data_IF_267657737920
#
_entry.id   IF_267657737920
#
_cell.length_a   1.000
_cell.length_b   1.000
_cell.length_c   1.000
_cell.angle_alpha   90.00
_cell.angle_beta   90.00
_cell.angle_gamma   90.00
#
_symmetry.space_group_name_H-M   'P 1'
#
loop_
_entity.id
_entity.type
_entity.pdbx_description
1 polymer ?
#
# COMPACT_ATOMS: atom_id res chain seq x y z
N UNK A 1 -15.60 -22.30 17.71
CA UNK A 1 -16.03 -21.04 19.12
C UNK A 1 -16.51 -20.17 18.18
N UNK A 2 -17.17 -19.26 19.01
CA UNK A 2 -17.90 -17.79 18.39
C UNK A 2 -16.54 -17.04 18.98
N UNK A 3 -16.34 -16.02 18.05
CA UNK A 3 -15.37 -14.97 17.99
C UNK A 3 -16.02 -13.56 17.43
N UNK A 4 -16.04 -12.62 18.82
CA UNK A 4 -16.04 -11.23 17.96
C UNK A 4 -15.55 -10.55 17.41
N UNK A 5 -15.47 -9.80 16.76
CA UNK A 5 -14.53 -8.78 15.53
C UNK A 5 -14.74 -7.66 15.50
N UNK A 6 -14.04 -6.69 15.99
CA UNK A 6 -14.35 -5.34 15.98
C UNK A 6 -13.92 -4.50 14.55
N UNK A 7 -15.03 -4.11 13.83
CA UNK A 7 -14.36 -3.36 12.85
C UNK A 7 -14.52 -4.16 11.50
N UNK A 8 -15.79 -4.24 10.00
CA UNK A 8 -15.27 -4.90 9.12
C UNK A 8 -14.66 -4.00 8.27
N UNK A 9 -13.55 -3.21 8.31
CA UNK A 9 -12.60 -3.10 7.29
C UNK A 9 -11.71 -4.16 6.75
N UNK A 10 -10.81 -4.21 6.06
CA UNK A 10 -10.29 -5.50 4.98
C UNK A 10 -9.25 -6.61 6.43
N UNK A 11 -8.77 -5.86 7.22
CA UNK A 11 -8.29 -6.61 8.45
C UNK A 11 -9.42 -7.54 9.73
N UNK A 12 -10.60 -6.96 9.34
CA UNK A 12 -11.32 -7.83 10.10
C UNK A 12 -12.29 -8.44 9.11
N UNK A 13 -12.47 -8.48 8.30
CA UNK A 13 -13.01 -9.11 7.40
C UNK A 13 -12.23 -10.56 7.03
N UNK A 14 -10.92 -10.06 6.47
CA UNK A 14 -9.82 -11.53 6.43
C UNK A 14 -9.65 -12.11 7.63
N UNK A 15 -9.17 -11.83 8.88
CA UNK A 15 -9.81 -12.16 10.06
C UNK A 15 -11.10 -13.18 9.95
N UNK A 16 -12.34 -12.63 9.88
CA UNK A 16 -13.04 -13.46 9.96
C UNK A 16 -13.17 -14.30 8.84
N UNK A 17 -12.81 -14.68 7.59
CA UNK A 17 -12.52 -15.15 6.92
C UNK A 17 -11.96 -16.74 7.22
N UNK A 18 -10.78 -16.04 7.53
CA UNK A 18 -9.79 -17.33 8.10
C UNK A 18 -9.94 -17.90 9.62
N UNK A 19 -11.06 -17.21 10.37
CA UNK A 19 -11.88 -17.98 11.26
C UNK A 19 -12.93 -19.23 10.67
N UNK A 20 -13.89 -18.34 9.84
CA UNK A 20 -14.32 -19.83 8.98
C UNK A 20 -14.20 -20.52 8.35
N UNK A 21 -12.55 -20.16 7.59
CA UNK A 21 -11.83 -21.72 7.02
C UNK A 21 -11.05 -22.59 8.59
N UNK A 22 -11.42 -22.22 9.50
CA UNK A 22 -11.18 -23.19 10.62
C UNK A 22 -11.95 -23.68 11.51
N UNK A 23 -13.30 -23.37 11.16
CA UNK A 23 -14.50 -23.79 11.46
C UNK A 23 -14.63 -23.09 12.98
N UNK A 24 -14.48 -21.91 12.83
CA UNK A 24 -15.07 -20.64 13.90
C UNK A 24 -16.32 -20.10 13.23
N UNK A 25 -16.98 -19.19 14.49
CA UNK A 25 -18.19 -18.35 14.19
C UNK A 25 -17.25 -17.08 14.16
N UNK A 26 -16.83 -16.38 13.50
CA UNK A 26 -17.06 -14.64 13.40
C UNK A 26 -18.31 -14.07 13.77
N UNK A 27 -18.63 -13.08 14.60
CA UNK A 27 -19.65 -12.25 14.53
C UNK A 27 -18.75 -11.08 14.44
N UNK A 28 -18.73 -10.29 13.12
CA UNK A 28 -18.46 -8.74 12.89
C UNK A 28 -18.93 -7.89 13.17
N UNK A 29 -18.97 -6.85 13.63
CA UNK A 29 -19.71 -5.66 14.51
C UNK A 29 -18.83 -4.16 13.27
N UNK A 30 -19.76 -3.82 13.17
CA UNK A 30 -19.17 -2.68 11.91
C UNK A 30 -20.41 -1.51 12.81
N UNK A 31 -19.39 -0.29 12.79
CA UNK A 31 -20.47 1.17 13.66
C UNK A 31 -20.89 1.77 12.44
N UNK A 32 -21.02 1.38 11.03
CA UNK A 32 -20.80 2.04 9.79
C UNK A 32 -22.12 0.93 9.20
N UNK A 33 -22.89 1.84 8.05
CA UNK A 33 -24.03 0.64 7.27
C UNK A 33 -22.97 0.25 5.80
N UNK A 34 -21.73 0.48 5.75
CA UNK A 34 -20.90 0.18 4.92
C UNK A 34 -19.54 -0.38 5.44
N UNK A 35 -19.43 -1.30 4.41
CA UNK A 35 -18.71 -2.25 4.78
C UNK A 35 -17.29 -2.04 3.93
N UNK A 36 -16.02 -2.60 4.71
CA UNK A 36 -14.67 -2.46 4.08
C UNK A 36 -14.04 -0.78 4.37
N UNK A 37 -14.14 -0.48 5.59
CA UNK A 37 -13.83 0.93 6.57
C UNK A 37 -12.93 1.92 4.99
N UNK A 38 -11.25 1.51 5.21
CA UNK A 38 -10.79 2.38 4.00
C UNK A 38 -10.82 1.81 2.34
N UNK A 39 -11.48 0.69 2.42
CA UNK A 39 -11.38 0.46 1.15
C UNK A 39 -13.05 0.08 0.36
N UNK A 40 -13.91 1.16 1.21
CA UNK A 40 -15.21 0.94 1.56
C UNK A 40 -15.56 1.82 0.14
N UNK A 41 -16.86 1.04 -0.54
CA UNK A 41 -17.32 2.06 -1.86
C UNK A 41 -18.94 1.48 -1.27
N UNK A 42 -19.92 2.17 -2.19
CA UNK A 42 -20.99 2.98 -1.48
C UNK A 42 -21.93 3.40 -3.05
N UNK A 43 -23.36 3.29 -3.15
CA UNK A 43 -23.68 3.93 -4.53
C UNK A 43 -24.48 5.04 -3.20
N UNK A 44 -24.72 6.54 -4.11
CA UNK A 44 -25.67 7.39 -3.85
C UNK A 44 -26.98 7.14 -4.00
N UNK A 45 -27.48 8.24 -3.83
CA UNK A 45 -28.84 8.11 -4.45
C UNK A 45 -29.13 8.01 -5.84
N UNK A 46 -28.54 8.85 -6.61
CA UNK A 46 -28.47 9.27 -8.18
C UNK A 46 -27.96 7.22 -8.69
N UNK A 47 -27.55 6.36 -7.71
CA UNK A 47 -26.65 4.92 -7.78
C UNK A 47 -25.69 4.68 -8.54
N UNK A 48 -24.57 6.55 -8.45
CA UNK A 48 -23.61 6.35 -8.55
C UNK A 48 -22.54 5.87 -7.95
N UNK A 49 -21.55 5.58 -7.87
CA UNK A 49 -20.82 4.42 -6.99
C UNK A 49 -19.29 5.60 -6.94
N UNK A 50 -19.51 5.52 -5.14
CA UNK A 50 -18.27 6.34 -4.49
C UNK A 50 -17.51 5.42 -3.47
N UNK A 51 -16.11 5.96 -3.64
CA UNK A 51 -14.81 4.83 -3.20
C UNK A 51 -14.89 6.10 -2.32
N UNK A 52 -13.93 5.35 -0.95
CA UNK A 52 -13.30 6.06 0.46
C UNK A 52 -12.23 7.06 -0.42
N UNK A 53 -11.85 6.30 -1.46
CA UNK A 53 -10.10 6.99 -2.23
C UNK A 53 -9.49 5.56 -3.17
N UNK A 54 -8.75 5.94 -4.17
CA UNK A 54 -8.17 4.94 -5.23
C UNK A 54 -7.08 3.95 -4.21
N UNK A 55 -7.59 3.38 -4.94
CA UNK A 55 -7.41 1.67 -4.13
C UNK A 55 -6.58 1.07 -5.25
N UNK A 56 -4.95 0.86 -5.18
CA UNK A 56 -4.16 0.68 -5.57
C UNK A 56 -3.51 -0.30 -4.63
N UNK A 57 -3.16 -1.73 -5.79
CA UNK A 57 -2.57 -2.57 -5.19
C UNK A 57 -1.32 -2.91 -5.78
N UNK A 58 -0.46 -3.23 -5.45
CA UNK A 58 1.05 -3.05 -5.59
C UNK A 58 1.73 -4.85 -5.48
N UNK A 59 2.16 -5.05 -6.71
CA UNK A 59 3.01 -6.61 -6.79
C UNK A 59 3.75 -7.38 -5.22
N UNK A 60 3.89 -6.19 -4.74
CA UNK A 60 4.87 -6.22 -3.41
C UNK A 60 3.98 -6.21 -2.31
N UNK A 61 2.47 -6.89 -2.66
CA UNK A 61 1.83 -7.15 -1.40
C UNK A 61 1.24 -9.01 -1.01
N UNK A 62 1.88 -9.73 -0.60
CA UNK A 62 1.81 -10.96 -1.07
C UNK A 62 1.03 -11.67 -0.48
N UNK A 63 0.17 -10.97 0.98
CA UNK A 63 -0.46 -11.28 1.63
C UNK A 63 -2.15 -11.27 0.73
N UNK A 64 -1.99 -9.75 0.33
CA UNK A 64 -3.38 -9.23 -0.33
C UNK A 64 -3.42 -10.46 -1.43
N UNK A 65 -2.41 -10.58 -2.41
CA UNK A 65 -2.54 -11.17 -3.77
C UNK A 65 -3.18 -12.46 -3.23
N UNK A 66 -2.29 -13.06 -2.16
CA UNK A 66 -2.71 -14.51 -1.55
C UNK A 66 -4.27 -14.63 -1.53
N UNK A 67 -4.95 -13.00 -0.56
CA UNK A 67 -5.92 -13.52 -0.49
C UNK A 67 -7.25 -12.87 -1.76
N UNK A 68 -6.65 -12.47 -2.42
CA UNK A 68 -7.74 -12.10 -4.34
C UNK A 68 -7.28 -13.73 -4.26
N UNK A 69 -6.86 -14.70 -4.52
CA UNK A 69 -6.45 -15.72 -4.88
C UNK A 69 -7.27 -16.15 -4.35
N UNK A 70 -7.58 -16.69 -3.17
CA UNK A 70 -8.23 -17.52 -2.20
C UNK A 70 -9.66 -17.13 -2.00
N UNK A 71 -9.91 -15.64 -2.77
CA UNK A 71 -11.41 -15.44 -2.91
C UNK A 71 -12.23 -15.69 -4.55
N UNK A 72 -11.02 -16.41 -5.57
CA UNK A 72 -10.89 -16.26 -6.57
C UNK A 72 -11.34 -14.99 -7.43
N UNK A 73 -10.94 -13.86 -6.93
CA UNK A 73 -10.72 -12.30 -7.81
C UNK A 73 -9.77 -11.97 -8.52
N UNK A 74 -8.63 -12.63 -8.46
CA UNK A 74 -7.38 -12.03 -9.19
C UNK A 74 -7.63 -11.65 -10.51
N UNK A 75 -8.72 -12.03 -11.07
CA UNK A 75 -9.20 -11.41 -12.86
C UNK A 75 -9.71 -9.70 -12.33
N UNK A 76 -10.08 -10.12 -11.77
CA UNK A 76 -10.49 -8.44 -11.35
C UNK A 76 -9.49 -7.09 -10.94
N UNK A 77 -8.13 -7.71 -10.88
CA UNK A 77 -7.05 -6.74 -11.04
C UNK A 77 -6.56 -6.41 -12.57
N UNK A 78 -6.62 -5.02 -12.74
CA UNK A 78 -5.89 -4.72 -13.77
C UNK A 78 -4.57 -4.04 -13.74
N UNK A 79 -4.01 -5.07 -13.96
CA UNK A 79 -1.71 -4.08 -13.61
C UNK A 79 -2.21 -3.49 -14.85
N UNK A 80 -1.34 -2.68 -14.37
CA UNK A 80 -0.99 -0.85 -15.03
C UNK A 80 0.52 -0.12 -14.67
N UNK A 81 1.17 -0.11 -15.31
CA UNK A 81 2.62 0.98 -15.42
C UNK A 81 2.13 2.40 -14.30
N UNK A 82 2.94 2.32 -13.84
CA UNK A 82 2.50 3.06 -12.60
C UNK A 82 3.70 4.67 -12.83
N UNK A 83 3.44 5.52 -12.73
CA UNK A 83 3.50 6.68 -12.45
C UNK A 83 3.54 7.66 -11.42
N UNK A 84 4.42 7.81 -10.71
CA UNK A 84 4.04 9.56 -9.21
C UNK A 84 4.46 10.47 -9.97
N UNK A 85 3.38 11.16 -10.02
CA UNK A 85 3.70 12.91 -10.11
C UNK A 85 3.40 13.82 -8.85
N UNK A 86 4.65 14.91 -8.96
CA UNK A 86 4.41 15.49 -8.07
C UNK A 86 4.57 16.98 -8.52
N UNK A 87 3.59 17.56 -8.09
CA UNK A 87 3.52 18.91 -8.92
C UNK A 87 4.59 19.83 -7.89
N UNK A 88 5.28 20.63 -8.29
CA UNK A 88 6.10 22.02 -7.90
C UNK A 88 5.11 23.01 -7.17
N UNK A 89 4.19 23.75 -6.20
CA UNK A 89 3.09 24.38 -6.00
C UNK A 89 3.99 25.83 -6.17
N UNK A 90 5.46 25.98 -5.97
CA UNK A 90 5.85 27.44 -6.04
C UNK A 90 6.32 27.74 -7.30
N UNK A 91 5.70 26.62 -8.27
CA UNK A 91 6.87 27.01 -9.68
C UNK A 91 5.10 26.07 -10.54
N UNK A 92 4.23 27.06 -10.45
CA UNK A 92 2.86 26.24 -11.73
C UNK A 92 3.18 25.85 -13.12
N UNK A 93 3.22 24.51 -13.16
CA UNK A 93 2.97 24.07 -14.49
C UNK A 93 4.31 23.25 -14.33
N UNK A 94 5.56 23.38 -12.79
CA UNK A 94 6.50 22.34 -13.29
C UNK A 94 5.93 21.70 -12.37
N UNK A 95 6.25 19.88 -12.54
CA UNK A 95 6.35 18.78 -11.95
C UNK A 95 7.42 17.91 -12.30
N UNK A 96 7.53 17.04 -11.34
CA UNK A 96 8.44 15.69 -11.72
C UNK A 96 7.84 14.90 -11.52
N UNK A 97 8.33 13.69 -11.99
CA UNK A 97 7.83 12.25 -12.38
C UNK A 97 8.55 11.08 -12.24
N UNK A 98 7.74 10.15 -11.43
CA UNK A 98 9.02 8.94 -11.03
C UNK A 98 8.43 7.86 -11.85
N UNK A 99 8.83 7.38 -12.99
CA UNK A 99 8.15 6.07 -13.86
C UNK A 99 8.84 4.38 -13.15
N UNK A 100 7.63 3.94 -12.76
CA UNK A 100 8.10 2.74 -12.53
C UNK A 100 7.89 1.52 -13.59
N UNK A 101 9.33 1.09 -13.99
CA UNK A 101 8.72 0.03 -15.18
C UNK A 101 8.19 -1.30 -14.84
N UNK A 102 8.00 -2.11 -15.93
CA UNK A 102 7.28 -3.43 -15.46
C UNK A 102 8.23 -4.52 -15.32
N UNK A 103 9.31 -4.18 -14.25
CA UNK A 103 10.04 -5.11 -13.44
C UNK A 103 9.84 -5.57 -12.18
N UNK A 104 10.33 -6.58 -11.34
CA UNK A 104 9.90 -6.87 -10.06
C UNK A 104 10.64 -5.78 -9.49
N UNK A 105 9.78 -5.52 -8.15
CA UNK A 105 10.40 -4.99 -6.95
C UNK A 105 11.44 -5.86 -6.29
N UNK A 106 12.21 -5.24 -5.44
CA UNK A 106 12.99 -3.59 -5.76
C UNK A 106 13.30 -3.10 -6.76
N UNK A 107 13.89 -3.90 -7.88
CA UNK A 107 14.15 -2.74 -9.05
C UNK A 107 13.27 -1.89 -10.16
N UNK A 108 12.52 -2.37 -9.53
CA UNK A 108 11.52 -0.90 -10.15
C UNK A 108 11.60 -0.05 -9.64
N UNK A 109 11.44 0.14 -8.33
CA UNK A 109 11.75 1.77 -7.15
C UNK A 109 13.40 2.14 -7.31
N UNK A 110 14.75 1.28 -7.73
CA UNK A 110 15.34 1.64 -7.84
C UNK A 110 15.62 2.60 -9.27
N UNK A 111 15.12 1.94 -10.28
CA UNK A 111 15.03 2.55 -11.37
C UNK A 111 14.31 3.67 -11.52
N UNK A 112 12.73 3.58 -11.26
CA UNK A 112 12.45 4.84 -11.19
C UNK A 112 13.01 6.11 -10.39
N UNK A 113 14.10 6.29 -9.51
CA UNK A 113 14.52 6.67 -8.66
C UNK A 113 15.81 7.42 -9.05
N UNK A 114 17.01 6.16 -10.00
CA UNK A 114 17.95 7.04 -10.24
C UNK A 114 17.73 7.47 -11.72
N UNK A 115 16.29 7.36 -12.74
CA UNK A 115 16.15 7.63 -13.44
C UNK A 115 15.54 9.12 -13.54
N UNK A 116 14.55 9.73 -12.51
CA UNK A 116 14.41 10.66 -12.17
C UNK A 116 15.64 12.15 -11.86
N UNK A 117 15.65 12.78 -12.99
CA UNK A 117 16.44 14.13 -12.76
C UNK A 117 15.82 15.77 -12.32
N UNK A 118 14.19 15.57 -12.47
CA UNK A 118 13.86 16.82 -12.05
C UNK A 118 13.87 17.05 -10.85
N UNK A 119 13.75 16.06 -9.46
CA UNK A 119 13.40 16.36 -8.51
C UNK A 119 14.52 15.69 -7.39
N UNK A 120 15.28 14.57 -8.23
CA UNK A 120 16.52 14.22 -7.24
C UNK A 120 17.95 14.67 -7.60
N UNK A 121 18.83 15.45 -7.19
CA UNK A 121 20.16 15.25 -7.26
C UNK A 121 20.91 13.94 -7.51
N UNK A 122 22.29 13.58 -7.72
CA UNK A 122 22.62 12.92 -7.64
C UNK A 122 23.07 12.49 -6.12
N UNK A 123 23.59 13.47 -5.41
CA UNK A 123 24.05 13.35 -3.85
C UNK A 123 22.15 13.22 -3.18
N UNK A 124 21.56 13.46 -3.24
CA UNK A 124 20.43 13.04 -2.88
C UNK A 124 19.47 11.54 -3.11
N UNK A 125 19.96 11.21 -4.59
CA UNK A 125 19.81 9.51 -4.45
C UNK A 125 20.89 8.72 -3.87
N UNK A 126 22.26 9.30 -4.08
CA UNK A 126 23.05 8.71 -2.75
C UNK A 126 23.00 8.32 -1.90
N UNK A 127 22.47 9.59 -0.98
CA UNK A 127 21.96 9.43 0.55
C UNK A 127 20.63 8.91 0.89
N UNK A 128 19.35 8.86 -0.13
CA UNK A 128 18.70 7.83 -0.13
C UNK A 128 18.67 7.05 0.01
N UNK A 129 19.80 6.15 -0.99
CA UNK A 129 20.24 4.80 -0.99
C UNK A 129 21.17 4.16 -0.12
N UNK A 130 21.91 5.06 0.56
CA UNK A 130 22.41 4.56 1.97
C UNK A 130 21.59 4.94 3.17
N UNK A 131 20.53 5.34 3.51
CA UNK A 131 19.06 5.50 4.01
C UNK A 131 18.38 3.96 4.03
N UNK A 132 18.40 3.67 2.66
CA UNK A 132 16.92 2.35 2.52
C UNK A 132 18.30 1.06 2.63
N UNK A 133 19.26 1.07 1.64
CA UNK A 133 19.94 -0.28 1.66
C UNK A 133 20.10 -1.15 2.68
N UNK A 134 20.79 -0.20 4.07
CA UNK A 134 20.80 -1.09 4.96
C UNK A 134 19.01 -2.03 5.75
N UNK A 135 18.29 -1.47 5.00
CA UNK A 135 16.60 -1.95 5.68
C UNK A 135 16.83 -3.03 4.83
N UNK A 136 16.68 -3.01 3.29
CA UNK A 136 16.77 -3.70 2.34
C UNK A 136 18.01 -5.56 2.63
N UNK A 137 18.88 -4.74 3.33
CA UNK A 137 19.79 -5.94 3.19
C UNK A 137 19.94 -6.57 4.93
N UNK A 138 19.33 -5.75 5.57
CA UNK A 138 18.98 -6.47 6.97
C UNK A 138 17.73 -6.70 7.45
N UNK A 139 17.02 -6.52 6.80
CA UNK A 139 15.45 -6.91 6.62
C UNK A 139 14.72 -6.35 8.24
N UNK A 140 14.04 -7.18 8.78
CA UNK A 140 13.09 -7.12 9.66
C UNK A 140 13.69 -6.78 11.21
N UNK A 141 15.15 -7.51 11.23
CA UNK A 141 16.34 -6.72 11.95
C UNK A 141 16.36 -5.52 12.74
N UNK A 142 16.59 -5.04 11.51
CA UNK A 142 17.04 -3.50 10.90
C UNK A 142 15.83 -2.86 11.65
N UNK A 143 14.73 -3.31 10.80
CA UNK A 143 13.59 -2.14 11.66
C UNK A 143 13.29 -2.29 12.55
N UNK A 144 12.89 -3.63 13.35
CA UNK A 144 12.74 -3.74 14.79
C UNK A 144 13.64 -2.45 15.66
N UNK A 145 14.94 -2.10 15.10
CA UNK A 145 15.83 -1.43 15.95
C UNK A 145 15.61 0.10 15.82
N UNK A 146 15.06 0.16 14.03
CA UNK A 146 14.85 1.25 13.67
C UNK A 146 13.53 2.19 14.39
N UNK A 147 12.35 1.07 14.79
CA UNK A 147 11.04 1.39 15.24
C UNK A 147 11.40 2.32 16.65
N UNK A 148 12.18 2.31 17.26
CA UNK A 148 12.16 3.03 18.32
C UNK A 148 13.30 4.21 18.23
N UNK A 149 13.49 4.60 17.12
CA UNK A 149 13.75 6.00 16.57
C UNK A 149 12.61 7.16 15.58
N UNK A 150 12.83 8.21 16.58
CA UNK A 150 11.99 9.49 15.16
C UNK A 150 12.23 9.26 13.91
N UNK A 151 11.38 9.81 13.22
CA UNK A 151 11.84 9.74 11.80
C UNK A 151 12.81 10.95 11.50
N UNK A 152 12.70 12.18 12.35
CA UNK A 152 13.78 12.97 12.15
C UNK A 152 15.12 12.57 12.87
N UNK A 153 15.24 11.73 13.84
CA UNK A 153 16.86 11.01 14.47
C UNK A 153 17.20 9.97 13.40
N UNK A 154 16.15 9.35 12.74
CA UNK A 154 17.04 8.50 11.24
C UNK A 154 16.91 9.32 10.38
N UNK A 155 16.85 10.43 9.95
CA UNK A 155 17.22 10.90 8.84
C UNK A 155 18.22 12.28 9.13
N UNK A 156 18.73 12.17 10.22
CA UNK A 156 20.33 13.11 10.90
C UNK A 156 21.13 11.71 10.52
#
# INVERSE_FOLDING_TARGET
MRVVIAGAGLAGLSCAKYLVDNGHIPIVLEARDVLGGKVAAWKDEDGDWYETGLHIFFGAYPNMLQLFKELDIEDRLQWKSHSMIFNQPSEPGTYSRFDFPDIPAPANGVSAILSNNDMLSWNEKILFGLGLVPAMLRGQKYLDKCDKKSWTDWLK
#
